data_IF_206812887630
#
_entry.id   IF_206812887630
#
_cell.length_a   1.000
_cell.length_b   1.000
_cell.length_c   1.000
_cell.angle_alpha   90.00
_cell.angle_beta   90.00
_cell.angle_gamma   90.00
#
_symmetry.space_group_name_H-M   'P 1'
#
loop_
_entity.id
_entity.type
_entity.pdbx_description
1 polymer ?
#
# COMPACT_ATOMS: atom_id res chain seq x y z
N UNK A 1 -18.88 13.50 18.43
CA UNK A 1 -18.15 12.63 18.86
C UNK A 1 -16.71 12.40 18.97
N UNK A 2 -16.04 12.33 20.68
CA UNK A 2 -14.62 11.94 19.98
C UNK A 2 -13.88 10.85 19.80
N UNK A 3 -13.33 11.01 19.02
CA UNK A 3 -12.42 9.85 18.26
C UNK A 3 -11.82 9.34 19.42
N UNK A 4 -12.32 8.04 19.96
CA UNK A 4 -11.43 7.06 21.08
C UNK A 4 -10.66 6.02 20.43
N UNK A 5 -9.07 6.18 20.82
CA UNK A 5 -8.65 4.74 20.51
C UNK A 5 -9.01 3.24 21.01
N UNK A 6 -8.79 2.21 20.42
CA UNK A 6 -9.30 0.72 21.07
C UNK A 6 -8.52 -0.04 21.21
N UNK A 7 -7.23 0.98 21.34
CA UNK A 7 -5.85 -0.05 21.63
C UNK A 7 -6.63 -1.07 22.86
N UNK A 8 -5.96 -2.06 22.82
CA UNK A 8 -6.25 -3.37 23.70
C UNK A 8 -7.69 -3.95 24.41
N UNK A 9 -8.59 -3.25 23.02
CA UNK A 9 -10.02 -3.90 23.19
C UNK A 9 -10.40 -4.89 21.84
N UNK A 10 -11.33 -5.85 21.75
CA UNK A 10 -11.79 -6.25 20.17
C UNK A 10 -12.02 -5.21 19.43
N UNK A 11 -12.11 -5.89 18.46
CA UNK A 11 -13.13 -5.25 17.14
C UNK A 11 -14.05 -5.44 16.75
N UNK A 12 -15.05 -4.76 16.58
CA UNK A 12 -16.76 -4.87 16.55
C UNK A 12 -16.89 -6.41 15.47
N UNK A 13 -18.07 -7.33 16.32
CA UNK A 13 -18.54 -8.50 15.51
C UNK A 13 -19.33 -8.03 14.36
N UNK A 14 -18.74 -7.65 13.31
CA UNK A 14 -19.15 -7.38 11.94
C UNK A 14 -19.11 -8.32 10.55
N UNK A 15 -20.71 -8.28 10.03
CA UNK A 15 -20.55 -9.14 8.67
C UNK A 15 -20.65 -8.24 7.44
N UNK A 16 -20.08 -8.61 6.24
CA UNK A 16 -19.89 -7.34 5.34
C UNK A 16 -20.40 -8.30 4.35
N UNK A 17 -21.15 -7.98 3.72
CA UNK A 17 -22.05 -8.65 2.34
C UNK A 17 -20.92 -8.43 1.26
N UNK A 18 -20.43 -8.84 0.67
CA UNK A 18 -19.60 -8.86 -0.63
C UNK A 18 -20.26 -8.86 -1.90
N UNK A 19 -19.16 -8.66 -2.90
CA UNK A 19 -19.91 -9.48 -4.34
C UNK A 19 -18.61 -9.50 -4.55
N UNK A 20 -18.24 -10.96 -5.02
CA UNK A 20 -16.69 -11.94 -5.90
C UNK A 20 -17.27 -12.04 -7.39
N UNK A 21 -17.48 -11.85 -8.30
CA UNK A 21 -18.03 -11.66 -9.90
C UNK A 21 -19.52 -11.54 -9.34
N UNK A 22 -20.10 -12.37 -9.86
CA UNK A 22 -21.85 -12.22 -9.90
C UNK A 22 -22.49 -13.03 -8.44
N UNK A 23 -21.38 -13.32 -7.73
CA UNK A 23 -21.81 -13.81 -6.32
C UNK A 23 -22.05 -12.76 -5.11
N UNK A 24 -22.85 -13.04 -4.35
CA UNK A 24 -23.02 -12.41 -3.16
C UNK A 24 -22.66 -13.37 -2.31
N UNK A 25 -21.43 -12.84 -1.06
CA UNK A 25 -20.69 -13.51 -0.08
C UNK A 25 -21.18 -12.27 1.25
N UNK A 26 -20.74 -13.35 2.30
CA UNK A 26 -20.38 -12.84 3.50
C UNK A 26 -19.20 -13.68 4.60
N UNK A 27 -18.36 -12.01 4.28
CA UNK A 27 -17.53 -11.91 4.79
C UNK A 27 -17.63 -11.79 6.50
N UNK A 28 -17.26 -11.75 7.74
CA UNK A 28 -16.78 -11.83 8.75
C UNK A 28 -15.83 -11.31 9.74
N UNK A 29 -16.01 -10.52 10.47
CA UNK A 29 -14.98 -9.69 11.07
C UNK A 29 -13.96 -10.89 11.92
N UNK A 30 -14.83 -12.68 12.39
CA UNK A 30 -13.82 -13.24 12.39
C UNK A 30 -12.91 -14.36 11.24
N UNK A 31 -13.61 -13.45 10.30
CA UNK A 31 -12.59 -14.69 9.11
C UNK A 31 -11.34 -13.87 8.54
N UNK A 32 -11.50 -12.50 9.11
CA UNK A 32 -10.62 -11.15 8.40
C UNK A 32 -9.54 -11.78 9.59
N UNK A 33 -9.81 -11.83 10.95
CA UNK A 33 -9.07 -11.72 12.03
C UNK A 33 -8.99 -12.59 13.00
N UNK A 34 -9.64 -13.95 13.21
CA UNK A 34 -8.88 -14.79 13.86
C UNK A 34 -7.68 -15.60 13.66
N UNK A 35 -7.07 -15.85 14.95
CA UNK A 35 -5.65 -16.48 14.72
C UNK A 35 -4.62 -15.40 13.47
N UNK A 36 -5.04 -14.55 13.43
CA UNK A 36 -4.48 -13.49 12.04
C UNK A 36 -3.23 -12.50 12.73
N UNK A 37 -2.45 -12.20 12.01
CA UNK A 37 -1.51 -10.39 12.40
C UNK A 37 -2.45 -9.68 11.43
N UNK A 38 -3.04 -8.78 11.39
CA UNK A 38 -3.73 -7.86 9.94
C UNK A 38 -3.17 -6.26 10.52
N UNK A 39 -2.68 -6.09 9.23
CA UNK A 39 -2.72 -4.12 9.32
C UNK A 39 -4.06 -3.87 8.69
N UNK A 40 -5.00 -2.77 9.59
CA UNK A 40 -6.02 -2.25 8.83
C UNK A 40 -5.54 -0.90 8.84
N UNK A 41 -6.34 -0.18 7.49
CA UNK A 41 -6.69 1.20 7.72
C UNK A 41 -7.65 1.95 6.92
N UNK A 42 -8.57 2.44 7.25
CA UNK A 42 -9.62 3.27 6.92
C UNK A 42 -9.64 4.61 6.29
N UNK A 43 -10.44 4.95 5.88
CA UNK A 43 -10.16 6.57 5.25
C UNK A 43 -11.96 6.84 5.11
N UNK A 44 -11.88 8.40 4.63
CA UNK A 44 -13.33 8.69 4.32
C UNK A 44 -14.22 8.33 2.91
N UNK A 45 -13.32 8.20 2.08
CA UNK A 45 -13.71 6.92 0.83
C UNK A 45 -12.79 6.89 -0.77
N UNK A 46 -13.18 5.81 -0.92
CA UNK A 46 -12.56 5.32 -2.16
C UNK A 46 -12.94 6.49 -3.27
N UNK A 47 -11.47 6.76 -4.38
CA UNK A 47 -11.88 7.70 -4.96
C UNK A 47 -11.83 9.11 -4.50
N UNK A 48 -11.68 9.16 -3.38
CA UNK A 48 -11.01 10.83 -3.01
C UNK A 48 -9.32 10.68 -2.94
N UNK A 49 -9.24 12.16 -3.12
CA UNK A 49 -7.71 12.82 -3.76
C UNK A 49 -6.91 11.77 -2.66
N UNK A 50 -6.46 12.00 -1.48
CA UNK A 50 -5.29 11.56 -0.29
C UNK A 50 -5.51 9.82 -0.32
N UNK A 51 -6.65 9.50 -0.45
CA UNK A 51 -7.19 7.96 -0.35
C UNK A 51 -6.25 7.36 -1.62
N UNK A 52 -6.93 7.72 -2.95
CA UNK A 52 -6.57 6.98 -3.90
C UNK A 52 -4.82 7.32 -4.64
N UNK A 53 -4.42 8.68 -4.38
CA UNK A 53 -3.03 8.88 -4.45
C UNK A 53 -1.57 8.74 -3.93
N UNK A 54 -1.84 8.38 -2.41
CA UNK A 54 -1.28 8.00 -1.03
C UNK A 54 -1.40 6.99 -0.17
N UNK A 55 -2.28 6.73 0.13
CA UNK A 55 -2.58 6.25 1.39
C UNK A 55 -2.93 4.57 1.34
N UNK A 56 -3.60 4.18 0.14
CA UNK A 56 -3.86 2.93 -0.53
C UNK A 56 -2.64 2.74 -1.37
N UNK A 57 -1.95 3.09 -2.12
CA UNK A 57 -0.66 2.45 -2.44
C UNK A 57 0.15 2.64 -2.28
N UNK A 58 1.06 3.40 -0.74
CA UNK A 58 1.54 2.93 -0.37
C UNK A 58 1.33 1.59 0.87
N UNK A 59 0.67 1.55 1.01
CA UNK A 59 0.18 0.08 1.54
C UNK A 59 0.45 -1.30 0.57
N UNK A 60 -0.25 -0.89 -0.43
CA UNK A 60 0.02 -1.60 -1.65
C UNK A 60 1.32 -2.09 -1.65
N UNK A 61 2.27 -0.84 -2.06
CA UNK A 61 3.45 -1.13 -2.67
C UNK A 61 4.47 -1.53 -1.36
N UNK A 62 4.09 -1.91 0.15
CA UNK A 62 4.93 -2.10 1.47
C UNK A 62 3.69 -3.38 1.99
N UNK A 63 3.21 -4.12 1.19
CA UNK A 63 2.61 -5.09 1.55
C UNK A 63 3.61 -6.61 1.45
N UNK A 64 4.56 -7.03 0.51
CA UNK A 64 5.27 -8.16 0.55
C UNK A 64 6.52 -7.93 2.08
N UNK A 65 6.76 -6.43 2.16
CA UNK A 65 8.00 -5.98 3.32
C UNK A 65 6.94 -6.34 4.44
N UNK A 66 5.50 -5.82 4.90
CA UNK A 66 4.20 -6.19 5.92
C UNK A 66 4.70 -8.02 5.87
N UNK A 67 4.32 -8.77 5.02
CA UNK A 67 4.30 -9.57 5.07
C UNK A 67 5.58 -10.71 5.62
N UNK A 68 6.49 -10.31 5.45
CA UNK A 68 8.04 -11.07 5.72
C UNK A 68 8.24 -10.72 7.35
N UNK A 69 7.44 -9.49 7.52
CA UNK A 69 7.40 -9.35 9.09
C UNK A 69 6.05 -9.60 9.90
N UNK A 70 5.35 -10.95 9.50
CA UNK A 70 4.55 -11.49 9.97
C UNK A 70 3.19 -11.11 10.04
N UNK A 71 2.74 -9.57 8.98
CA UNK A 71 1.24 -9.81 8.99
C UNK A 71 0.71 -10.80 8.02
N UNK A 72 -0.36 -11.17 8.01
CA UNK A 72 -0.91 -12.04 7.55
C UNK A 72 -1.50 -11.40 6.30
N UNK A 73 -2.49 -10.07 6.66
CA UNK A 73 -3.02 -9.57 5.59
C UNK A 73 -3.51 -8.22 5.62
N UNK A 74 -3.50 -7.56 4.74
CA UNK A 74 -3.68 -5.82 4.67
C UNK A 74 -4.91 -5.31 4.48
N UNK A 75 -5.74 -4.79 4.98
CA UNK A 75 -7.18 -4.82 4.91
C UNK A 75 -7.92 -3.43 5.02
N UNK A 76 -8.26 -2.63 4.38
CA UNK A 76 -8.57 -1.40 3.52
C UNK A 76 -10.01 -1.74 3.81
N UNK A 77 -10.73 -0.61 5.05
CA UNK A 77 -11.83 -0.38 5.31
C UNK A 77 -12.85 0.97 5.02
N UNK A 78 -13.77 1.20 4.23
CA UNK A 78 -14.30 2.43 3.82
C UNK A 78 -16.02 2.20 4.31
N UNK A 79 -16.49 3.49 4.51
CA UNK A 79 -17.79 3.65 4.14
C UNK A 79 -18.13 3.94 2.65
N UNK A 80 -18.06 2.62 2.43
CA UNK A 80 -18.40 2.63 0.92
C UNK A 80 -19.06 1.40 0.42
N UNK A 81 -20.09 0.63 -0.56
CA UNK A 81 -20.78 -0.69 -1.18
C UNK A 81 -19.60 -1.14 -1.91
N UNK A 82 -19.67 -2.29 -2.09
CA UNK A 82 -18.80 -3.59 -2.96
C UNK A 82 -18.72 -3.35 -3.87
N UNK A 83 -19.19 -2.66 -4.86
CA UNK A 83 -18.69 -2.40 -6.52
C UNK A 83 -18.43 -0.71 -6.70
N UNK A 84 -18.08 0.02 -5.23
CA UNK A 84 -17.00 0.81 -5.41
C UNK A 84 -16.12 0.86 -4.64
N UNK A 85 -15.81 -0.02 -3.98
CA UNK A 85 -14.58 -0.95 -3.31
C UNK A 85 -13.60 -1.64 -4.53
N UNK A 86 -14.52 -2.57 -4.96
CA UNK A 86 -14.14 -3.71 -5.88
C UNK A 86 -13.30 -2.60 -7.33
N UNK A 87 -14.28 -1.39 -7.88
CA UNK A 87 -13.50 -0.90 -8.71
C UNK A 87 -12.46 -0.51 -8.43
N UNK A 88 -12.86 0.25 -7.53
CA UNK A 88 -11.46 1.40 -6.65
C UNK A 88 -10.01 0.21 -6.65
N UNK A 89 -10.37 -0.78 -5.73
CA UNK A 89 -8.84 -1.67 -5.65
C UNK A 89 -8.52 -1.58 -7.57
N UNK A 90 -9.12 -2.42 -7.96
CA UNK A 90 -8.93 -2.66 -9.31
C UNK A 90 -8.39 -1.41 -10.39
N UNK A 91 -8.92 -0.57 -10.48
CA UNK A 91 -8.27 0.95 -10.69
C UNK A 91 -7.03 1.60 -10.06
N UNK A 92 -6.75 1.20 -8.94
CA UNK A 92 -5.69 1.23 -8.01
C UNK A 92 -4.67 -0.11 -8.09
N UNK A 93 -4.87 -1.02 -8.87
CA UNK A 93 -4.16 -1.80 -9.13
C UNK A 93 -3.83 -2.54 -7.71
N UNK A 94 -4.50 -2.52 -6.79
CA UNK A 94 -4.25 -2.80 -5.24
C UNK A 94 -4.31 -4.39 -4.83
N UNK A 95 -4.03 -5.23 -5.73
CA UNK A 95 -3.88 -6.81 -5.29
C UNK A 95 -3.69 -7.43 -4.55
N UNK A 96 -2.80 -6.57 -3.18
CA UNK A 96 -2.02 -6.99 -2.05
C UNK A 96 -2.88 -6.68 -0.94
N UNK A 97 -4.34 -5.73 -0.95
CA UNK A 97 -5.00 -5.08 0.03
C UNK A 97 -6.24 -6.10 0.03
N UNK A 98 -7.24 -6.32 0.63
CA UNK A 98 -7.94 -7.00 0.34
C UNK A 98 -9.26 -5.54 1.05
N UNK A 99 -10.16 -5.30 0.42
CA UNK A 99 -10.56 -4.43 0.66
C UNK A 99 -12.14 -4.65 1.23
N UNK A 100 -13.00 -3.77 2.11
CA UNK A 100 -14.09 -4.25 2.83
C UNK A 100 -15.11 -3.49 2.92
N UNK A 101 -16.32 -3.44 2.51
CA UNK A 101 -17.29 -2.49 1.97
C UNK A 101 -18.15 -2.37 3.53
N UNK A 102 -17.74 -1.24 4.38
CA UNK A 102 -18.74 -1.09 5.47
C UNK A 102 -19.89 0.00 5.26
N UNK A 103 -20.49 -0.36 4.11
CA UNK A 103 -21.98 0.65 2.91
C UNK A 103 -22.65 1.24 4.30
N UNK A 104 -22.71 -0.10 5.80
CA UNK A 104 -23.75 0.15 6.62
C UNK A 104 -23.35 1.04 7.82
N UNK A 105 -22.44 0.83 7.75
CA UNK A 105 -21.26 2.08 8.78
C UNK A 105 -21.25 1.12 10.23
N UNK A 106 -21.49 -0.13 10.09
CA UNK A 106 -21.49 -0.66 11.38
C UNK A 106 -19.62 -0.83 12.00
N UNK A 107 -18.84 -1.22 11.67
CA UNK A 107 -17.28 -1.52 11.65
C UNK A 107 -17.27 -0.04 12.18
N UNK A 108 -17.12 0.80 11.58
CA UNK A 108 -16.78 2.14 11.23
C UNK A 108 -17.76 2.93 13.20
N UNK A 109 -18.99 2.74 13.23
CA UNK A 109 -19.39 2.93 14.39
C UNK A 109 -18.97 2.09 15.66
N UNK A 110 -18.80 0.94 15.17
CA UNK A 110 -18.12 0.08 16.59
C UNK A 110 -16.88 0.53 16.89
N UNK A 111 -15.83 0.82 15.92
CA UNK A 111 -14.48 0.99 15.71
C UNK A 111 -14.93 2.92 16.69
N UNK A 112 -15.80 3.33 16.94
CA UNK A 112 -15.89 4.72 17.34
C UNK A 112 -15.37 5.74 16.33
N UNK A 113 -15.06 5.60 15.28
CA UNK A 113 -14.26 6.23 13.95
C UNK A 113 -15.63 7.09 13.40
N UNK A 114 -16.58 6.87 13.65
CA UNK A 114 -17.66 7.71 12.46
C UNK A 114 -18.15 9.11 12.38
N UNK A 115 -17.88 9.51 11.30
CA UNK A 115 -17.79 10.99 11.22
C UNK A 115 -19.17 11.48 10.14
N UNK A 116 -19.62 12.62 10.39
CA UNK A 116 -20.59 13.28 9.93
C UNK A 116 -19.62 14.10 8.48
N UNK A 117 -19.80 13.93 7.00
CA UNK A 117 -18.84 14.81 6.29
C UNK A 117 -20.28 15.48 5.48
N UNK A 118 -21.28 16.02 5.95
CA UNK A 118 -22.56 16.42 5.33
C UNK A 118 -22.35 17.88 4.38
N UNK A 119 -21.24 18.56 5.03
CA UNK A 119 -20.82 19.76 4.42
C UNK A 119 -20.17 19.29 3.10
N UNK A 120 -19.25 18.30 3.07
CA UNK A 120 -18.64 18.10 1.20
C UNK A 120 -19.87 16.89 0.89
N UNK A 121 -20.95 16.90 0.90
CA UNK A 121 -22.07 15.92 0.61
C UNK A 121 -21.74 14.79 0.73
N UNK A 122 -20.70 14.13 1.89
CA UNK A 122 -20.13 12.93 1.73
C UNK A 122 -21.19 12.06 2.53
N UNK A 123 -22.28 12.69 3.66
CA UNK A 123 -22.67 11.51 4.68
C UNK A 123 -22.23 11.30 5.43
N UNK A 124 -22.28 10.13 5.99
CA UNK A 124 -21.66 9.42 6.80
C UNK A 124 -19.59 8.59 6.56
N UNK A 125 -18.81 8.85 7.09
CA UNK A 125 -17.89 8.46 6.63
C UNK A 125 -17.16 7.85 8.00
N UNK A 126 -15.88 7.21 7.91
CA UNK A 126 -14.89 6.82 8.98
C UNK A 126 -14.29 8.07 8.97
N UNK A 127 -13.44 8.78 9.62
CA UNK A 127 -12.57 8.86 10.24
C UNK A 127 -11.01 8.52 9.68
N UNK A 128 -9.98 8.58 9.19
CA UNK A 128 -8.78 8.02 8.66
C UNK A 128 -7.89 7.73 10.06
N UNK A 129 -7.63 6.66 9.77
CA UNK A 129 -6.84 5.77 11.03
C UNK A 129 -6.03 4.30 10.21
N UNK A 130 -4.81 3.96 10.98
CA UNK A 130 -4.58 2.67 10.73
C UNK A 130 -4.47 1.74 12.34
N UNK A 131 -4.40 0.94 12.42
CA UNK A 131 -4.19 -0.27 13.30
C UNK A 131 -3.64 -1.42 13.16
N UNK A 132 -3.21 -1.78 13.88
CA UNK A 132 -2.63 -3.57 13.53
C UNK A 132 -3.41 -3.92 14.60
N UNK A 133 -3.75 -5.48 14.46
CA UNK A 133 -4.70 -6.29 15.17
C UNK A 133 -4.17 -7.78 15.15
N UNK A 134 -4.29 -7.86 16.34
CA UNK A 134 -3.88 -9.58 16.45
C UNK A 134 -4.81 -10.18 16.52
N UNK A 135 -5.10 -11.42 16.27
CA UNK A 135 -6.32 -12.48 16.76
C UNK A 135 -7.98 -11.52 17.08
N UNK A 136 -8.11 -10.99 16.54
CA UNK A 136 -9.09 -9.83 16.76
C UNK A 136 -8.79 -8.94 17.85
N UNK A 137 -7.76 -8.68 18.09
CA UNK A 137 -7.54 -7.73 19.69
C UNK A 137 -6.77 -6.83 18.90
N UNK A 138 -7.00 -5.23 18.97
CA UNK A 138 -6.31 -4.09 18.52
C UNK A 138 -4.73 -3.90 19.56
N UNK A 139 -4.01 -4.04 18.89
CA UNK A 139 -2.61 -3.87 19.62
C UNK A 139 -1.90 -2.38 19.69
N UNK A 140 -2.36 -1.75 18.07
CA UNK A 140 -1.93 -0.32 17.96
C UNK A 140 -2.97 0.30 17.02
N UNK A 141 -2.84 1.60 17.62
CA UNK A 141 -4.06 2.51 16.62
C UNK A 141 -3.36 3.57 16.22
N UNK A 142 -3.35 3.93 15.86
CA UNK A 142 -3.15 5.73 14.71
C UNK A 142 -3.96 6.24 14.16
N UNK A 143 -4.58 7.14 15.05
CA UNK A 143 -5.96 8.13 14.42
C UNK A 143 -5.27 9.59 14.26
N UNK A 144 -5.74 9.91 12.86
CA UNK A 144 -5.21 11.11 12.58
C UNK A 144 -6.05 12.19 13.13
N UNK A 145 -5.52 13.12 13.64
CA UNK A 145 -5.63 14.71 14.58
C UNK A 145 -7.11 15.23 14.01
N UNK A 146 -7.74 15.19 15.34
CA UNK A 146 -9.41 16.15 14.67
C UNK A 146 -8.81 17.24 14.48
N UNK A 147 -8.45 17.89 13.23
CA UNK A 147 -8.62 18.92 12.30
C UNK A 147 -9.40 19.06 10.96
N UNK A 148 -9.38 20.29 10.32
CA UNK A 148 -10.69 20.43 9.28
C UNK A 148 -9.40 20.17 8.11
N UNK A 149 -10.17 19.72 7.30
CA UNK A 149 -9.71 18.93 5.68
C UNK A 149 -10.14 17.50 6.03
N UNK A 150 -8.70 17.21 5.47
CA UNK A 150 -8.07 15.63 5.42
C UNK A 150 -6.87 15.20 5.95
N UNK A 151 -6.77 15.45 7.13
CA UNK A 151 -4.90 15.20 7.93
C UNK A 151 -5.09 13.66 7.30
N UNK A 152 -3.21 13.61 7.35
CA UNK A 152 -2.68 12.54 7.03
C UNK A 152 -1.35 12.81 7.25
N UNK A 153 -1.05 12.38 8.42
CA UNK A 153 0.47 12.61 9.51
C UNK A 153 0.72 11.37 10.31
N UNK A 154 -0.34 10.53 10.47
CA UNK A 154 0.43 9.67 11.68
C UNK A 154 -0.75 8.00 10.96
N UNK A 155 -1.11 8.12 10.13
CA UNK A 155 -2.12 6.73 9.30
C UNK A 155 -1.61 6.27 8.25
N UNK A 156 -0.23 6.78 7.82
CA UNK A 156 0.38 6.01 6.83
C UNK A 156 1.11 5.02 6.91
N UNK A 157 1.52 4.05 5.78
CA UNK A 157 2.03 2.49 5.96
C UNK A 157 2.96 2.63 6.47
N UNK A 158 4.15 3.71 6.28
CA UNK A 158 5.46 3.58 6.34
C UNK A 158 5.58 4.03 8.17
N UNK A 159 4.88 4.91 8.72
CA UNK A 159 4.38 4.81 10.05
C UNK A 159 4.17 3.31 11.04
N UNK A 160 3.31 2.76 10.08
CA UNK A 160 2.79 1.48 10.85
C UNK A 160 4.12 0.23 10.78
N UNK A 161 4.78 0.36 9.46
CA UNK A 161 6.02 -0.17 9.04
C UNK A 161 6.51 -0.35 10.28
N UNK A 162 7.11 1.47 10.78
CA UNK A 162 8.20 1.52 11.77
C UNK A 162 7.70 1.34 13.33
N UNK A 163 6.42 0.97 13.01
CA UNK A 163 6.03 0.51 14.77
C UNK A 163 6.21 -0.99 14.64
N UNK A 164 5.93 -1.42 13.65
CA UNK A 164 6.63 -3.16 13.59
C UNK A 164 7.80 -3.61 13.49
N UNK A 165 8.48 -2.67 12.96
CA UNK A 165 10.09 -2.60 12.66
C UNK A 165 11.18 -1.51 12.63
N UNK A 166 11.39 -1.43 13.92
CA UNK A 166 11.84 0.19 14.33
C UNK A 166 13.39 0.40 13.22
N UNK A 167 14.00 -1.06 12.74
CA UNK A 167 14.90 -0.60 12.13
C UNK A 167 14.94 -0.44 10.98
N UNK A 168 13.19 -0.72 10.61
CA UNK A 168 13.02 -0.93 8.75
C UNK A 168 13.32 0.44 7.77
N UNK A 169 14.34 0.37 6.76
CA UNK A 169 14.74 0.75 6.15
C UNK A 169 14.33 0.82 4.87
N UNK A 170 13.31 1.42 4.25
CA UNK A 170 12.80 2.15 3.18
C UNK A 170 13.82 1.47 1.65
N UNK A 171 13.70 0.56 1.32
CA UNK A 171 14.82 0.29 -0.12
C UNK A 171 14.12 0.98 -1.28
N UNK A 172 14.53 2.30 -2.18
CA UNK A 172 14.21 2.51 -3.20
C UNK A 172 13.95 1.50 -4.01
N UNK A 173 12.61 1.44 -5.10
CA UNK A 173 12.79 0.59 -6.37
C UNK A 173 13.52 0.70 -7.32
N UNK A 174 14.34 -0.39 -7.50
CA UNK A 174 15.19 -0.39 -8.83
C UNK A 174 14.81 -1.25 -9.87
N UNK A 175 14.92 -0.74 -10.87
CA UNK A 175 14.58 -1.33 -12.05
C UNK A 175 15.61 -1.41 -12.95
N UNK A 176 16.26 -2.35 -13.83
CA UNK A 176 17.36 -2.39 -14.92
C UNK A 176 17.01 -2.99 -15.85
N UNK A 177 17.22 -2.14 -16.89
CA UNK A 177 16.82 -2.78 -18.48
C UNK A 177 18.32 -3.34 -19.01
N UNK A 178 18.28 -4.61 -19.49
CA UNK A 178 19.14 -5.60 -19.70
C UNK A 178 19.16 -6.09 -20.94
N UNK A 179 20.82 -6.50 -21.51
CA UNK A 179 20.58 -7.46 -22.95
C UNK A 179 21.43 -8.76 -22.47
N UNK A 180 20.72 -9.78 -23.19
CA UNK A 180 21.16 -10.98 -22.77
C UNK A 180 23.45 -10.91 -23.51
N UNK A 181 24.14 -11.37 -22.52
CA UNK A 181 25.50 -11.21 -22.88
C UNK A 181 26.51 -10.09 -22.59
N UNK A 182 25.73 -8.66 -21.92
CA UNK A 182 26.20 -7.65 -21.80
C UNK A 182 26.96 -7.57 -20.95
N UNK A 183 28.43 -7.41 -20.99
CA UNK A 183 28.94 -6.79 -19.76
C UNK A 183 28.92 -5.70 -18.99
N UNK A 184 28.31 -4.86 -19.47
CA UNK A 184 28.30 -3.76 -18.93
C UNK A 184 26.94 -3.89 -17.79
N UNK A 185 25.84 -4.46 -18.43
CA UNK A 185 24.54 -5.04 -17.49
C UNK A 185 25.27 -6.01 -16.45
N UNK A 186 26.22 -6.64 -16.66
CA UNK A 186 26.63 -7.77 -15.15
C UNK A 186 27.31 -6.80 -14.43
N UNK A 187 28.20 -5.84 -14.76
CA UNK A 187 28.70 -4.53 -14.19
C UNK A 187 27.51 -3.71 -13.40
N UNK A 188 26.66 -3.49 -13.54
CA UNK A 188 25.74 -2.92 -13.19
C UNK A 188 24.58 -3.63 -11.86
N UNK A 189 24.18 -4.79 -12.26
CA UNK A 189 23.94 -5.56 -11.52
C UNK A 189 24.66 -5.95 -9.92
N UNK A 190 26.12 -6.38 -10.44
CA UNK A 190 27.07 -6.41 -9.25
C UNK A 190 27.20 -5.32 -8.68
N UNK A 191 27.41 -4.00 -8.72
CA UNK A 191 26.98 -2.28 -8.06
C UNK A 191 25.47 -2.90 -7.07
N UNK A 192 24.70 -3.10 -7.95
CA UNK A 192 23.48 -2.85 -7.13
C UNK A 192 23.45 -4.35 -5.70
N UNK A 193 23.96 -5.35 -6.06
CA UNK A 193 23.95 -6.45 -5.03
C UNK A 193 25.13 -5.99 -4.24
N UNK A 194 26.45 -4.94 -4.58
CA UNK A 194 27.51 -4.60 -3.46
C UNK A 194 26.50 -3.76 -2.61
N UNK A 195 25.75 -2.90 -2.84
CA UNK A 195 25.03 -2.10 -2.27
C UNK A 195 23.97 -2.59 -1.53
N UNK A 196 23.27 -3.75 -1.48
CA UNK A 196 22.45 -4.83 -0.91
C UNK A 196 20.98 -4.23 -1.58
N UNK A 197 20.90 -3.57 -3.03
CA UNK A 197 19.66 -2.96 -3.14
C UNK A 197 19.46 -4.48 -4.67
N UNK A 198 18.04 -4.77 -3.78
CA UNK A 198 17.30 -6.18 -4.83
C UNK A 198 16.63 -4.93 -6.19
N UNK A 199 16.69 -5.52 -7.26
CA UNK A 199 16.23 -4.61 -8.47
C UNK A 199 15.35 -5.71 -9.05
N UNK A 200 14.40 -5.41 -10.35
CA UNK A 200 13.79 -5.95 -11.28
C UNK A 200 14.44 -6.05 -12.53
N UNK A 201 14.49 -6.82 -12.87
CA UNK A 201 15.33 -7.35 -14.32
C UNK A 201 14.41 -6.95 -15.80
N UNK A 202 14.37 -6.23 -16.17
CA UNK A 202 13.77 -6.02 -17.54
C UNK A 202 14.36 -6.54 -18.87
N UNK A 203 14.57 -7.38 -19.35
CA UNK A 203 15.43 -7.83 -20.44
C UNK A 203 14.67 -7.67 -22.09
N UNK A 204 15.83 -6.85 -22.66
CA UNK A 204 15.45 -6.29 -24.04
C UNK A 204 15.84 -7.49 -24.53
N UNK A 205 14.57 -7.74 -25.67
CA UNK A 205 13.60 -8.38 -26.72
C UNK A 205 13.47 -9.69 -25.70
N UNK A 206 12.87 -9.77 -24.78
CA UNK A 206 12.03 -10.41 -24.15
C UNK A 206 10.87 -9.67 -23.23
N UNK A 207 11.24 -8.56 -22.60
CA UNK A 207 10.34 -8.14 -21.94
C UNK A 207 10.18 -6.58 -22.26
N UNK A 208 11.07 -6.48 -23.01
CA UNK A 208 10.79 -4.94 -23.91
C UNK A 208 11.59 -4.87 -25.04
N UNK A 209 11.00 -3.42 -25.85
CA UNK A 209 11.77 -3.60 -26.42
C UNK A 209 13.37 -2.40 -26.52
N UNK A 210 13.85 -2.44 -27.16
CA UNK A 210 15.18 -1.36 -27.36
C UNK A 210 14.17 0.35 -27.45
N UNK A 211 12.84 0.10 -28.85
CA UNK A 211 11.83 1.28 -29.03
C UNK A 211 11.65 1.79 -27.46
N UNK A 212 11.12 1.05 -26.79
CA UNK A 212 10.35 1.26 -25.45
C UNK A 212 11.46 1.84 -24.40
N UNK A 213 12.71 1.11 -24.59
CA UNK A 213 14.04 1.97 -23.26
C UNK A 213 14.25 3.17 -24.44
N UNK A 214 14.09 3.46 -25.79
CA UNK A 214 14.43 4.63 -26.34
C UNK A 214 13.62 6.05 -25.78
N UNK A 215 11.80 5.21 -26.07
CA UNK A 215 10.88 6.46 -25.56
C UNK A 215 11.34 6.95 -24.34
N UNK A 216 11.61 6.16 -22.97
CA UNK A 216 11.58 6.39 -21.84
C UNK A 216 13.11 7.14 -21.38
N UNK A 217 14.12 6.68 -21.85
CA UNK A 217 15.36 7.38 -21.63
C UNK A 217 16.05 8.31 -22.41
N UNK A 218 15.53 8.27 -23.75
CA UNK A 218 16.38 8.53 -24.58
C UNK A 218 17.16 8.01 -25.44
N UNK A 219 17.87 6.53 -25.22
CA UNK A 219 19.01 6.13 -25.02
C UNK A 219 18.52 4.65 -25.81
N UNK A 220 19.25 3.81 -27.03
CA UNK A 220 19.18 2.66 -27.11
C UNK A 220 20.13 1.89 -26.59
N UNK A 221 20.69 2.42 -25.65
CA UNK A 221 21.92 0.99 -24.85
C UNK A 221 21.28 0.24 -23.96
N UNK A 222 22.48 -0.67 -23.26
CA UNK A 222 21.55 -1.20 -22.22
C UNK A 222 23.44 -0.93 -21.15
N UNK A 223 23.20 -1.24 -19.63
CA UNK A 223 21.94 -1.25 -19.11
C UNK A 223 21.51 0.08 -19.39
N UNK A 224 19.79 0.61 -18.73
CA UNK A 224 19.76 1.71 -18.13
C UNK A 224 19.02 1.22 -17.04
N UNK A 225 19.27 2.19 -15.70
CA UNK A 225 18.67 1.59 -14.59
C UNK A 225 17.91 3.20 -13.76
N UNK A 226 16.93 2.27 -13.00
CA UNK A 226 15.81 3.79 -12.37
C UNK A 226 15.82 3.15 -10.77
N UNK A 227 16.23 4.19 -10.10
CA UNK A 227 16.22 3.85 -8.83
C UNK A 227 15.31 4.68 -8.04
N UNK A 228 14.11 4.55 -7.21
CA UNK A 228 12.85 5.18 -6.81
C UNK A 228 12.27 5.51 -7.97
N UNK A 229 11.91 5.38 -8.53
CA UNK A 229 11.30 5.85 -10.22
C UNK A 229 12.14 7.09 -10.92
N UNK A 230 13.60 7.96 -10.37
CA UNK A 230 14.25 8.52 -11.26
C UNK A 230 15.03 7.43 -12.26
N UNK A 231 15.37 8.24 -13.38
CA UNK A 231 16.66 7.63 -14.25
C UNK A 231 17.51 8.04 -13.82
N UNK A 232 18.48 6.98 -13.64
CA UNK A 232 20.35 6.86 -13.17
C UNK A 232 21.11 7.29 -14.61
N UNK A 233 20.60 6.20 -15.43
CA UNK A 233 21.24 6.32 -16.56
C UNK A 233 21.52 4.89 -16.85
N UNK A 234 23.23 4.33 -17.51
CA UNK A 234 24.10 3.37 -17.49
C UNK A 234 25.26 2.83 -16.66
N UNK A 235 25.88 2.01 -16.89
CA UNK A 235 26.63 1.59 -15.91
C UNK A 235 27.87 2.31 -14.73
N UNK A 236 28.31 3.61 -15.96
CA UNK A 236 28.80 4.53 -15.63
C UNK A 236 27.95 5.21 -14.54
N UNK A 237 27.38 5.79 -14.89
CA UNK A 237 26.19 6.49 -14.14
C UNK A 237 25.92 5.77 -13.16
N UNK A 238 25.48 4.86 -12.77
CA UNK A 238 25.37 4.25 -12.03
C UNK A 238 26.66 3.88 -10.83
N UNK A 239 27.19 3.74 -11.03
CA UNK A 239 28.62 4.23 -10.17
C UNK A 239 29.14 5.38 -9.86
N UNK A 240 28.66 6.55 -10.07
CA UNK A 240 28.86 7.66 -10.29
C UNK A 240 27.98 8.21 -9.21
N UNK A 241 26.72 7.77 -9.19
CA UNK A 241 25.81 7.76 -8.02
C UNK A 241 25.80 7.03 -6.65
N UNK A 242 26.07 6.04 -6.98
CA UNK A 242 26.80 5.71 -5.47
C UNK A 242 28.27 6.38 -5.15
N UNK A 243 28.65 6.78 -5.91
CA UNK A 243 30.26 7.02 -4.95
C UNK A 243 29.85 8.64 -4.37
N UNK A 244 28.81 8.98 -4.12
CA UNK A 244 28.71 10.78 -4.03
C UNK A 244 28.17 10.69 -2.33
#
# INVERSE_FOLDING_TARGET
MALISKEGQRIPQVSFPVREGDAWKTITTDDLFTGKTVVVFSLPGAFTPTCSSTHLPRYNELASKFKERGVDDIVCVSVNDTFVMNEWKKQQEAENITVIPDGNTEFTKGMGMLVHKNDLGFGDRSWRYSMLVKDGMVEKMFIEPEKDGDPFEVSDADTMMHYIDKDFKDQPSVSIFTKPGCQYCAKAKALLQEQGLAYEEIVLGTDASTVSVRAITGKATAPQVFIGGEYIGGSEELAAYFAK
#
